data_IF_108983650555
#
_entry.id   IF_108983650555
#
_cell.length_a   1.000
_cell.length_b   1.000
_cell.length_c   1.000
_cell.angle_alpha   90.00
_cell.angle_beta   90.00
_cell.angle_gamma   90.00
#
_symmetry.space_group_name_H-M   'P 1'
#
loop_
_entity.id
_entity.type
_entity.pdbx_description
1 polymer ?
#
# COMPACT_ATOMS: atom_id res chain seq x y z
N UNK A 1 24.71 2.18 21.96
CA UNK A 1 23.30 2.73 21.04
C UNK A 1 23.79 3.48 19.70
N UNK A 2 23.92 2.35 18.37
CA UNK A 2 24.22 3.55 17.53
C UNK A 2 23.03 4.54 17.17
N UNK A 3 23.14 5.78 17.59
CA UNK A 3 22.44 6.60 16.76
C UNK A 3 22.48 6.84 15.42
N UNK A 4 21.35 6.52 14.72
CA UNK A 4 21.00 6.77 13.32
C UNK A 4 20.47 8.25 13.16
N UNK A 5 21.09 8.53 12.27
CA UNK A 5 21.49 9.42 11.33
C UNK A 5 19.76 10.20 11.25
N UNK A 6 19.75 11.15 11.18
CA UNK A 6 18.40 12.55 10.41
C UNK A 6 18.30 11.92 9.37
N UNK A 7 19.06 11.86 8.16
CA UNK A 7 18.65 11.28 6.95
C UNK A 7 18.66 9.65 6.63
N UNK A 8 18.85 8.80 7.88
CA UNK A 8 18.76 7.43 7.73
C UNK A 8 17.30 7.30 7.91
N UNK A 9 17.06 8.00 8.90
CA UNK A 9 15.28 7.57 9.60
C UNK A 9 14.14 8.43 8.46
N UNK A 10 14.55 9.44 7.67
CA UNK A 10 14.39 9.91 6.39
C UNK A 10 13.77 9.09 5.60
N UNK A 11 15.31 8.60 4.93
CA UNK A 11 14.69 7.24 3.75
C UNK A 11 13.84 6.32 4.53
N UNK A 12 14.23 5.53 5.68
CA UNK A 12 13.15 5.18 6.43
C UNK A 12 11.67 5.08 6.27
N UNK A 13 11.31 6.20 6.69
CA UNK A 13 10.14 6.75 6.47
C UNK A 13 9.53 6.72 4.75
N UNK A 14 10.48 7.28 3.86
CA UNK A 14 10.13 7.38 2.56
C UNK A 14 9.53 5.89 1.86
N UNK A 15 10.63 4.99 2.49
CA UNK A 15 10.48 3.62 2.13
C UNK A 15 9.04 2.96 2.62
N UNK A 16 8.66 3.24 4.02
CA UNK A 16 7.13 2.97 4.58
C UNK A 16 6.25 3.46 3.98
N UNK A 17 6.32 5.10 3.48
CA UNK A 17 5.62 5.30 2.55
C UNK A 17 5.01 4.94 1.00
N UNK A 18 6.46 4.47 0.36
CA UNK A 18 5.88 3.87 -0.59
C UNK A 18 5.58 2.76 -0.73
N UNK A 19 6.00 1.48 0.21
CA UNK A 19 5.40 0.30 0.24
C UNK A 19 3.84 0.18 0.87
N UNK A 20 2.98 1.43 1.56
CA UNK A 20 1.85 1.26 1.82
C UNK A 20 1.47 1.97 0.66
N UNK A 21 1.64 2.38 0.01
CA UNK A 21 1.13 3.43 -1.58
C UNK A 21 1.29 2.11 -2.58
N UNK A 22 2.35 1.94 -2.20
CA UNK A 22 2.28 0.48 -3.41
C UNK A 22 1.43 -0.73 -3.19
N UNK A 23 1.03 -1.64 -2.29
CA UNK A 23 0.21 -2.34 -1.70
C UNK A 23 -1.08 -1.85 -2.17
N UNK A 24 -1.76 -0.51 -1.99
CA UNK A 24 -3.06 0.24 -1.82
C UNK A 24 -3.59 0.17 -3.78
N UNK A 25 -2.07 0.86 -4.49
CA UNK A 25 -2.12 0.72 -5.63
C UNK A 25 -2.15 -0.61 -6.50
N UNK A 26 -1.92 -1.76 -5.82
CA UNK A 26 -2.10 -3.38 -6.15
C UNK A 26 -3.56 -3.47 -5.46
N UNK A 27 -4.38 -2.58 -4.92
CA UNK A 27 -5.34 -3.52 -4.53
C UNK A 27 -5.88 -2.84 -5.62
N UNK A 28 -6.06 -1.36 -5.68
CA UNK A 28 -6.99 -0.62 -6.80
C UNK A 28 -7.02 -1.51 -7.68
N UNK A 29 -5.72 -1.58 -8.23
CA UNK A 29 -5.49 -2.10 -10.12
C UNK A 29 -6.24 -3.87 -9.54
N UNK A 30 -6.15 -4.82 -8.91
CA UNK A 30 -7.15 -5.55 -8.67
C UNK A 30 -8.22 -5.94 -8.79
N UNK A 31 -8.97 -4.81 -8.11
CA UNK A 31 -10.23 -4.40 -7.95
C UNK A 31 -11.06 -4.47 -9.50
N UNK A 32 -9.97 -2.85 -10.23
CA UNK A 32 -10.23 -2.84 -12.02
C UNK A 32 -10.36 -3.74 -12.55
N UNK A 33 -9.41 -5.06 -12.58
CA UNK A 33 -9.23 -5.91 -13.40
C UNK A 33 -10.18 -6.93 -12.91
N UNK A 34 -10.55 -6.97 -11.81
CA UNK A 34 -12.04 -7.97 -11.24
C UNK A 34 -13.41 -7.95 -11.95
N UNK A 35 -13.73 -6.37 -12.16
CA UNK A 35 -14.89 -5.32 -12.60
C UNK A 35 -14.55 -5.63 -14.29
N UNK A 36 -13.83 -5.66 -14.62
CA UNK A 36 -13.60 -6.07 -16.42
C UNK A 36 -14.10 -7.65 -16.80
N UNK A 37 -13.54 -8.25 -15.26
CA UNK A 37 -13.73 -10.03 -15.99
C UNK A 37 -15.25 -9.87 -15.46
N UNK A 38 -16.09 -9.64 -14.66
CA UNK A 38 -17.37 -9.48 -14.29
C UNK A 38 -18.13 -8.99 -15.57
N UNK A 39 -17.52 -7.88 -15.85
CA UNK A 39 -18.28 -7.21 -17.37
C UNK A 39 -18.14 -7.85 -18.20
N UNK A 40 -17.26 -8.93 -18.85
CA UNK A 40 -17.21 -9.73 -20.08
C UNK A 40 -17.91 -10.78 -19.65
N UNK A 41 -18.22 -11.12 -18.48
CA UNK A 41 -18.68 -13.04 -18.25
C UNK A 41 -20.27 -12.02 -18.18
N UNK A 42 -20.65 -10.67 -17.72
CA UNK A 42 -22.22 -10.67 -17.63
C UNK A 42 -22.50 -9.94 -19.09
N UNK A 43 -22.04 -9.39 -19.63
CA UNK A 43 -21.99 -9.27 -21.17
C UNK A 43 -22.42 -9.96 -22.15
N UNK A 44 -21.74 -11.13 -21.84
CA UNK A 44 -21.92 -12.26 -23.20
C UNK A 44 -23.32 -12.60 -23.61
N UNK A 45 -24.36 -13.07 -22.23
CA UNK A 45 -25.57 -13.17 -22.34
C UNK A 45 -26.18 -12.29 -22.81
N UNK A 46 -26.58 -11.19 -22.53
CA UNK A 46 -27.54 -10.30 -23.42
C UNK A 46 -26.42 -9.85 -24.93
N UNK A 47 -25.59 -9.20 -24.84
CA UNK A 47 -24.56 -9.35 -26.24
C UNK A 47 -25.55 -10.27 -27.30
N UNK A 48 -25.60 -11.71 -26.88
CA UNK A 48 -25.82 -13.04 -27.52
C UNK A 48 -24.23 -13.33 -28.46
N UNK A 49 -23.36 -12.96 -27.67
CA UNK A 49 -21.95 -13.33 -27.65
C UNK A 49 -21.32 -14.78 -27.46
N UNK A 50 -21.26 -15.85 -28.71
CA UNK A 50 -20.90 -17.28 -28.14
C UNK A 50 -19.94 -17.03 -27.15
N UNK A 51 -20.22 -18.38 -26.33
CA UNK A 51 -18.91 -18.26 -24.64
C UNK A 51 -16.87 -18.33 -25.41
N UNK A 52 -16.88 -18.92 -26.54
CA UNK A 52 -15.49 -19.21 -27.29
C UNK A 52 -14.63 -17.71 -27.79
N UNK A 53 -15.84 -16.93 -27.91
CA UNK A 53 -15.55 -15.41 -28.57
C UNK A 53 -14.62 -14.52 -27.46
N UNK A 54 -13.53 -14.38 -27.60
CA UNK A 54 -12.55 -13.09 -26.88
C UNK A 54 -11.80 -14.29 -25.89
N UNK A 55 -12.08 -15.42 -25.79
CA UNK A 55 -11.76 -16.48 -24.95
C UNK A 55 -10.41 -16.44 -24.39
N UNK A 56 -8.81 -16.16 -25.51
CA UNK A 56 -7.65 -15.64 -25.36
C UNK A 56 -7.67 -14.31 -24.72
N UNK A 57 -8.11 -13.81 -24.78
CA UNK A 57 -8.27 -12.21 -24.13
C UNK A 57 -8.73 -12.15 -22.42
N UNK A 58 -9.84 -12.87 -22.18
CA UNK A 58 -10.24 -13.38 -20.95
C UNK A 58 -9.14 -14.56 -20.00
N UNK A 59 -8.62 -15.46 -20.52
CA UNK A 59 -7.37 -16.25 -20.22
C UNK A 59 -6.24 -14.81 -19.89
N UNK A 60 -5.65 -14.04 -20.45
CA UNK A 60 -5.08 -12.85 -20.60
C UNK A 60 -5.20 -12.29 -19.47
N UNK A 61 -6.40 -11.85 -19.55
CA UNK A 61 -7.00 -10.74 -18.50
C UNK A 61 -6.73 -11.78 -17.23
N UNK A 62 -7.45 -12.95 -16.82
CA UNK A 62 -7.19 -14.00 -15.60
C UNK A 62 -6.17 -13.73 -14.81
N UNK A 63 -4.94 -14.37 -16.34
CA UNK A 63 -3.71 -14.81 -15.81
C UNK A 63 -3.02 -12.98 -15.18
N UNK A 64 -3.04 -11.90 -15.76
CA UNK A 64 -2.91 -11.10 -15.07
C UNK A 64 -3.20 -10.20 -13.39
N UNK A 65 -4.58 -10.69 -13.32
CA UNK A 65 -5.04 -10.74 -12.10
C UNK A 65 -4.18 -11.35 -11.20
N UNK A 66 -4.20 -13.03 -11.05
CA UNK A 66 -3.28 -13.71 -10.57
C UNK A 66 -1.83 -12.92 -10.80
N UNK A 67 -1.50 -12.69 -11.90
CA UNK A 67 0.27 -12.48 -11.14
C UNK A 67 -0.03 -11.11 -10.23
N UNK A 68 -0.93 -10.05 -10.23
CA UNK A 68 -1.02 -9.29 -9.64
C UNK A 68 -1.44 -9.50 -8.03
N UNK A 69 -2.15 -11.24 -7.35
CA UNK A 69 -2.50 -11.41 -6.68
C UNK A 69 -1.10 -11.60 -5.70
N UNK A 70 -0.30 -12.39 -6.74
CA UNK A 70 1.00 -12.56 -5.91
C UNK A 70 2.43 -11.55 -5.81
N UNK A 71 2.08 -10.67 -7.14
CA UNK A 71 2.74 -9.47 -6.57
C UNK A 71 2.86 -8.55 -5.21
N UNK A 72 1.54 -8.74 -5.04
CA UNK A 72 1.13 -8.11 -3.69
C UNK A 72 1.43 -9.04 -2.43
N UNK A 73 1.04 -10.14 -2.95
CA UNK A 73 2.14 -10.88 -1.72
C UNK A 73 3.55 -11.23 -1.52
N UNK A 74 4.38 -10.90 -2.28
CA UNK A 74 5.87 -10.29 -2.81
C UNK A 74 6.24 -8.82 -1.76
N UNK A 75 5.21 -7.71 -2.18
CA UNK A 75 5.49 -6.41 -1.51
C UNK A 75 4.81 -6.59 -0.12
N UNK A 76 3.74 -7.32 0.67
CA UNK A 76 3.41 -7.42 1.82
C UNK A 76 4.51 -8.19 2.54
N UNK A 77 5.31 -9.34 1.65
CA UNK A 77 6.56 -9.82 2.40
C UNK A 77 7.46 -8.64 2.49
N UNK A 78 7.55 -8.19 1.84
CA UNK A 78 8.77 -7.35 1.41
C UNK A 78 8.66 -6.49 2.50
N UNK A 79 7.32 -6.06 2.63
CA UNK A 79 6.92 -4.35 4.08
C UNK A 79 7.72 -5.39 5.34
N UNK A 80 7.25 -6.53 5.72
CA UNK A 80 7.59 -7.28 6.55
C UNK A 80 9.17 -7.38 7.09
N UNK A 81 9.85 -7.67 5.65
CA UNK A 81 11.64 -7.69 5.88
C UNK A 81 11.67 -6.33 6.12
N UNK A 82 11.63 -5.13 5.77
CA UNK A 82 11.74 -4.09 5.83
C UNK A 82 11.25 -3.46 7.09
N UNK A 83 10.22 -3.94 7.66
CA UNK A 83 10.00 -3.57 9.10
C UNK A 83 10.87 -4.12 9.92
N UNK A 84 11.31 -5.53 10.09
CA UNK A 84 12.34 -6.21 11.16
C UNK A 84 13.65 -5.59 10.89
N UNK A 85 14.29 -5.44 9.68
CA UNK A 85 15.39 -5.05 9.51
C UNK A 85 15.85 -3.22 10.01
N UNK A 86 14.71 -2.24 9.71
CA UNK A 86 14.55 -1.16 10.48
C UNK A 86 14.43 -1.17 11.75
N UNK A 87 13.79 -1.92 12.52
CA UNK A 87 13.80 -2.21 14.17
C UNK A 87 15.33 -2.79 14.48
N UNK A 88 16.08 -3.84 13.45
CA UNK A 88 17.20 -4.20 13.52
C UNK A 88 18.26 -2.54 13.59
N UNK A 89 18.21 -2.35 12.99
CA UNK A 89 19.23 -1.34 12.80
C UNK A 89 18.94 0.19 13.74
N UNK A 90 17.71 0.12 14.31
CA UNK A 90 16.79 1.14 15.15
C UNK A 90 16.73 2.31 14.77
N UNK A 91 16.13 2.25 13.29
CA UNK A 91 15.35 3.26 12.57
C UNK A 91 14.30 3.43 12.85
N UNK A 92 14.03 4.99 13.01
CA UNK A 92 12.50 5.39 13.30
C UNK A 92 12.43 5.94 11.78
N UNK A 93 10.69 5.24 12.11
CA UNK A 93 10.40 5.77 11.00
C UNK A 93 8.91 5.92 10.88
N UNK A 94 8.39 6.99 10.45
CA UNK A 94 7.09 7.72 10.83
C UNK A 94 5.74 7.66 9.55
N UNK A 95 5.20 7.02 9.25
CA UNK A 95 4.04 7.06 8.48
C UNK A 95 3.72 8.73 7.76
N UNK A 96 3.65 9.93 9.04
CA UNK A 96 3.29 11.22 8.70
C UNK A 96 4.80 11.45 8.43
N UNK A 97 5.62 11.13 7.91
CA UNK A 97 6.80 11.90 7.27
C UNK A 97 6.31 12.50 5.90
N UNK A 98 5.50 13.75 5.82
CA UNK A 98 5.45 14.84 5.10
C UNK A 98 5.04 15.67 5.74
N UNK A 99 5.79 16.27 6.65
CA UNK A 99 5.48 17.11 7.71
C UNK A 99 4.81 16.73 9.17
N UNK A 100 4.87 16.37 10.43
CA UNK A 100 5.05 16.82 11.42
C UNK A 100 5.28 15.58 12.61
N UNK A 101 6.03 15.60 13.43
CA UNK A 101 6.80 14.72 14.55
C UNK A 101 4.98 14.75 15.28
N UNK A 102 4.78 13.43 15.66
CA UNK A 102 3.81 12.89 16.20
C UNK A 102 3.81 13.26 18.00
N UNK A 103 3.49 14.01 18.23
CA UNK A 103 3.28 14.45 19.65
C UNK A 103 3.32 13.76 20.57
N UNK A 104 4.46 13.15 21.04
CA UNK A 104 4.62 11.94 22.31
C UNK A 104 3.36 12.68 23.42
N UNK A 105 2.31 12.57 23.40
CA UNK A 105 0.77 12.88 24.98
C UNK A 105 1.53 13.06 25.89
N UNK A 106 1.71 14.25 26.51
CA UNK A 106 2.34 14.64 27.62
C UNK A 106 3.34 15.83 27.92
N UNK A 107 2.43 17.27 27.64
CA UNK A 107 2.78 18.56 28.14
C UNK A 107 1.21 19.34 28.56
N UNK A 108 1.32 19.25 30.20
CA UNK A 108 0.04 19.94 30.19
C UNK A 108 -0.22 21.02 30.02
N UNK A 109 -1.94 21.18 29.55
CA UNK A 109 -2.86 22.62 29.27
C UNK A 109 -2.59 23.16 30.70
N UNK A 110 -1.50 24.05 31.59
CA UNK A 110 -2.26 25.00 32.55
C UNK A 110 -1.07 25.96 32.12
N UNK A 111 -2.19 26.66 31.45
CA UNK A 111 -1.68 28.39 30.82
C UNK A 111 -2.65 29.01 30.43
N UNK A 112 -3.78 29.16 31.12
CA UNK A 112 -4.84 29.94 30.55
C UNK A 112 -6.00 30.12 32.24
N UNK A 113 -4.88 31.04 32.89
CA UNK A 113 -5.42 31.74 33.83
C UNK A 113 -4.49 33.25 33.69
N UNK A 114 -4.28 33.62 32.75
CA UNK A 114 -3.63 35.35 32.95
C UNK A 114 -4.21 35.78 31.48
N UNK A 115 -5.60 36.55 31.11
CA UNK A 115 -5.91 37.63 30.63
C UNK A 115 -7.34 37.29 30.13
N UNK A 116 -8.33 38.60 31.36
CA UNK A 116 -9.66 38.91 30.51
C UNK A 116 -10.33 38.68 31.66
#
# INVERSE_FOLDING_TARGET
>A
MNSNTPDQNAFASLVAHELIQSERQLDVSGARLTALLTTIFEGRVPAGIAACVGQSGLQKTAAALSALVEARGQIIGAHSHFERDGRRLGLDWSMSGLTESKPITGAAQDDLAAAA
#
